data_IF_112783828658
#
_entry.id   IF_112783828658
#
_cell.length_a   1.000
_cell.length_b   1.000
_cell.length_c   1.000
_cell.angle_alpha   90.00
_cell.angle_beta   90.00
_cell.angle_gamma   90.00
#
_symmetry.space_group_name_H-M   'P 1'
#
loop_
_entity.id
_entity.type
_entity.pdbx_description
1 polymer ?
#
# COMPACT_ATOMS: atom_id res chain seq x y z
N UNK A 1 -1.23 5.01 8.05
CA UNK A 1 -3.01 4.75 8.01
C UNK A 1 -3.49 4.84 6.68
N UNK A 2 -2.73 5.99 6.21
CA UNK A 2 -3.40 6.24 4.88
C UNK A 2 -3.62 5.45 4.05
N UNK A 3 -2.17 4.29 3.54
CA UNK A 3 -2.50 3.15 2.96
C UNK A 3 -3.47 1.86 3.16
N UNK A 4 -4.13 1.90 4.66
CA UNK A 4 -5.33 1.24 5.44
C UNK A 4 -6.15 1.83 4.40
N UNK A 5 -6.37 2.99 4.69
CA UNK A 5 -7.63 3.68 3.92
C UNK A 5 -8.10 3.55 2.31
N UNK A 6 -6.50 3.03 2.00
CA UNK A 6 -6.70 2.85 0.25
C UNK A 6 -7.40 1.48 0.19
N UNK A 7 -7.08 0.50 0.77
CA UNK A 7 -7.30 -0.59 0.63
C UNK A 7 -8.70 -1.26 1.35
N UNK A 8 -9.53 -0.71 2.39
CA UNK A 8 -10.14 -0.58 2.79
C UNK A 8 -11.65 0.22 1.49
N UNK A 9 -11.36 1.31 0.59
CA UNK A 9 -11.88 1.65 -0.04
C UNK A 9 -12.29 0.57 -0.91
N UNK A 10 -10.86 -0.18 -1.64
CA UNK A 10 -11.06 -0.64 -2.42
C UNK A 10 -11.89 -2.09 -2.51
N UNK A 11 -11.32 -2.36 -0.90
CA UNK A 11 -12.43 -3.74 -0.89
C UNK A 11 -13.72 -2.88 -1.02
N UNK A 12 -14.69 -1.55 -0.79
CA UNK A 12 -15.65 -1.66 -0.58
C UNK A 12 -16.20 -1.48 -2.03
N UNK A 13 -15.10 -0.63 -3.36
CA UNK A 13 -15.06 -0.27 -4.35
C UNK A 13 -16.11 -2.04 -5.31
N UNK A 14 -14.87 -2.96 -4.62
CA UNK A 14 -15.37 -4.21 -5.36
C UNK A 14 -16.27 -4.97 -5.32
N UNK A 15 -16.56 -4.72 -3.51
CA UNK A 15 -17.85 -5.48 -3.21
C UNK A 15 -19.01 -4.47 -3.68
N UNK A 16 -19.04 -3.50 -3.69
CA UNK A 16 -20.36 -2.27 -4.54
C UNK A 16 -20.24 -3.14 -6.19
N UNK A 17 -19.15 -3.41 -6.61
CA UNK A 17 -19.45 -3.90 -7.92
C UNK A 17 -20.14 -5.26 -8.50
N UNK A 18 -19.68 -5.87 -7.08
CA UNK A 18 -20.71 -7.53 -7.13
C UNK A 18 -22.09 -7.43 -6.51
N UNK A 19 -22.56 -6.54 -5.40
CA UNK A 19 -23.94 -6.33 -5.16
C UNK A 19 -24.57 -5.92 -6.31
N UNK A 20 -24.15 -4.83 -7.31
CA UNK A 20 -24.90 -4.61 -8.79
C UNK A 20 -24.97 -5.28 -9.47
N UNK A 21 -23.94 -6.43 -9.50
CA UNK A 21 -23.50 -7.19 -10.98
C UNK A 21 -23.89 -9.10 -10.69
N UNK A 22 -24.28 -9.32 -9.41
CA UNK A 22 -24.64 -10.93 -8.95
C UNK A 22 -25.59 -11.05 -8.12
N UNK A 23 -25.99 -12.10 -7.85
CA UNK A 23 -27.14 -12.45 -6.89
C UNK A 23 -26.59 -12.79 -5.62
N UNK A 24 -25.10 -12.66 -5.74
CA UNK A 24 -24.66 -13.48 -3.72
C UNK A 24 -25.15 -12.72 -2.76
N UNK A 25 -25.00 -13.40 -2.29
CA UNK A 25 -25.51 -12.67 -0.71
C UNK A 25 -23.98 -12.18 -0.02
N UNK A 26 -24.34 -11.59 0.97
CA UNK A 26 -23.50 -10.45 1.72
C UNK A 26 -22.27 -11.45 1.91
N UNK A 27 -21.91 -12.39 2.56
CA UNK A 27 -20.70 -12.84 2.87
C UNK A 27 -19.70 -13.59 1.57
N UNK A 28 -20.46 -13.82 0.55
CA UNK A 28 -19.63 -14.28 -0.67
C UNK A 28 -19.03 -13.18 -1.20
N UNK A 29 -20.00 -11.80 -1.16
CA UNK A 29 -19.21 -10.65 -1.89
C UNK A 29 -17.83 -10.21 -0.94
N UNK A 30 -18.46 -10.57 0.36
CA UNK A 30 -17.03 -10.11 1.47
C UNK A 30 -16.28 -11.15 0.96
N UNK A 31 -16.04 -12.11 1.01
CA UNK A 31 -15.26 -13.17 0.71
C UNK A 31 -14.56 -13.13 -0.55
N UNK A 32 -15.23 -13.18 -1.76
CA UNK A 32 -14.80 -12.77 -3.01
C UNK A 32 -13.58 -11.81 -3.13
N UNK A 33 -14.61 -10.66 -2.46
CA UNK A 33 -13.79 -8.96 -2.37
C UNK A 33 -12.37 -9.24 -1.75
N UNK A 34 -12.73 -9.80 -0.34
CA UNK A 34 -11.24 -9.88 0.50
C UNK A 34 -10.24 -11.36 -0.32
N UNK A 35 -10.54 -11.83 -1.04
CA UNK A 35 -9.75 -12.65 -1.98
C UNK A 35 -8.77 -12.13 -3.00
N UNK A 36 -9.45 -11.28 -3.78
CA UNK A 36 -9.26 -10.47 -4.99
C UNK A 36 -8.38 -9.13 -4.04
N UNK A 37 -8.37 -8.68 -3.11
CA UNK A 37 -7.75 -7.39 -2.18
C UNK A 37 -6.22 -8.48 -1.85
N UNK A 38 -6.43 -9.59 -1.69
CA UNK A 38 -5.46 -10.20 -1.02
C UNK A 38 -4.17 -10.67 -2.33
N UNK A 39 -4.62 -10.93 -3.54
CA UNK A 39 -4.46 -10.88 -5.00
C UNK A 39 -3.67 -10.01 -5.51
N UNK A 40 -4.51 -8.83 -5.03
CA UNK A 40 -3.75 -7.55 -5.33
C UNK A 40 -2.61 -6.82 -4.53
N UNK A 41 -2.45 -6.95 -3.62
CA UNK A 41 -1.14 -7.47 -2.36
C UNK A 41 -0.16 -8.15 -3.51
N UNK A 42 -0.70 -9.43 -3.03
CA UNK A 42 -0.04 -10.40 -4.03
C UNK A 42 1.39 -10.11 -4.78
N UNK A 43 0.30 -9.83 -6.00
CA UNK A 43 0.91 -9.21 -7.18
C UNK A 43 1.93 -7.94 -7.10
N UNK A 44 1.40 -6.89 -6.10
CA UNK A 44 2.45 -5.83 -6.02
C UNK A 44 3.52 -6.10 -5.23
N UNK A 45 3.64 -7.17 -3.96
CA UNK A 45 5.04 -7.45 -3.23
C UNK A 45 5.68 -8.42 -4.52
N UNK A 46 5.42 -9.30 -5.22
CA UNK A 46 6.31 -9.77 -6.02
C UNK A 46 6.50 -9.61 -7.43
N UNK A 47 5.63 -8.53 -7.63
CA UNK A 47 5.63 -8.33 -9.13
C UNK A 47 6.72 -6.55 -9.00
N UNK A 48 6.18 -5.78 -8.08
CA UNK A 48 6.79 -4.41 -7.97
C UNK A 48 7.17 -4.45 -6.57
N UNK A 49 7.24 -4.96 -5.56
CA UNK A 49 8.12 -4.36 -4.79
C UNK A 49 9.50 -5.16 -4.39
N UNK A 50 9.46 -6.75 -4.49
CA UNK A 50 10.81 -7.41 -4.27
C UNK A 50 11.41 -7.81 -5.53
N UNK A 51 11.21 -7.50 -6.28
CA UNK A 51 12.49 -6.91 -7.69
C UNK A 51 13.14 -5.74 -7.19
N UNK A 52 12.89 -4.90 -6.35
CA UNK A 52 13.50 -3.39 -6.21
C UNK A 52 14.38 -3.92 -4.50
N UNK A 53 14.24 -4.81 -4.20
CA UNK A 53 14.55 -5.04 -2.75
C UNK A 53 15.72 -6.14 -2.82
N UNK A 54 15.60 -6.90 -4.13
CA UNK A 54 16.28 -8.44 -3.95
C UNK A 54 17.16 -8.56 -5.47
N UNK A 55 18.18 -8.99 -5.74
CA UNK A 55 18.69 -9.37 -6.33
C UNK A 55 17.87 -10.11 -7.77
N UNK A 56 17.97 -9.91 -9.05
CA UNK A 56 17.78 -10.85 -9.69
C UNK A 56 18.34 -12.44 -9.62
N UNK A 57 19.23 -12.55 -9.41
CA UNK A 57 19.64 -13.95 -8.74
C UNK A 57 18.88 -14.41 -7.52
N UNK A 58 18.61 -13.47 -6.58
CA UNK A 58 17.74 -14.35 -5.53
C UNK A 58 16.43 -14.83 -6.02
N UNK A 59 16.04 -13.64 -6.83
CA UNK A 59 14.46 -13.30 -7.64
C UNK A 59 13.75 -15.09 -8.06
N UNK A 60 15.17 -15.48 -8.70
CA UNK A 60 15.20 -16.85 -10.08
C UNK A 60 15.39 -17.72 -9.09
N UNK A 61 16.67 -17.88 -7.85
CA UNK A 61 17.02 -18.83 -7.50
C UNK A 61 15.64 -19.41 -5.96
N UNK A 62 14.74 -18.52 -6.18
CA UNK A 62 14.04 -18.65 -5.41
C UNK A 62 12.54 -18.79 -5.90
N UNK A 63 12.48 -18.56 -7.10
CA UNK A 63 11.39 -18.89 -7.93
C UNK A 63 10.31 -17.75 -7.48
N UNK A 64 10.68 -16.28 -7.31
CA UNK A 64 9.49 -15.71 -7.01
C UNK A 64 8.92 -14.63 -7.84
N UNK A 65 9.61 -14.86 -8.75
CA UNK A 65 8.94 -13.89 -9.97
C UNK A 65 7.65 -14.22 -10.43
N UNK A 66 6.88 -13.38 -10.67
CA UNK A 66 4.93 -14.38 -11.17
C UNK A 66 5.32 -14.80 -12.56
N UNK A 67 4.31 -15.61 -12.80
CA UNK A 67 4.20 -16.56 -14.04
C UNK A 67 3.55 -15.22 -15.12
N UNK A 68 4.16 -15.33 -16.34
CA UNK A 68 4.05 -14.60 -17.54
C UNK A 68 2.76 -15.41 -18.05
N UNK A 69 1.65 -14.54 -18.67
CA UNK A 69 0.38 -15.03 -19.79
C UNK A 69 -1.30 -15.17 -18.73
N UNK A 70 -1.67 -15.94 -19.08
CA UNK A 70 -2.59 -16.78 -18.64
C UNK A 70 -2.93 -17.53 -17.59
N UNK A 71 -1.71 -18.50 -17.50
CA UNK A 71 -1.39 -19.44 -16.82
C UNK A 71 -1.31 -19.11 -14.99
N UNK A 72 -2.46 -19.88 -14.60
CA UNK A 72 -2.11 -20.55 -12.91
C UNK A 72 -0.80 -20.64 -12.50
N UNK A 73 -0.63 -20.81 -11.05
CA UNK A 73 0.59 -21.12 -10.53
C UNK A 73 0.14 -22.43 -9.92
N UNK A 74 0.78 -23.74 -10.08
CA UNK A 74 0.39 -24.81 -9.40
C UNK A 74 1.19 -25.86 -8.84
N UNK A 75 2.11 -24.83 -8.31
CA UNK A 75 3.55 -25.70 -7.61
C UNK A 75 3.04 -25.05 -6.11
N UNK A 76 2.05 -25.35 -5.84
CA UNK A 76 1.88 -25.21 -3.94
C UNK A 76 2.16 -26.92 -3.65
N UNK A 77 2.90 -26.54 -2.37
CA UNK A 77 3.15 -27.76 -1.66
C UNK A 77 2.63 -27.70 -0.64
N UNK A 78 1.84 -28.52 0.14
CA UNK A 78 1.30 -28.11 1.71
C UNK A 78 2.42 -28.64 2.64
N UNK A 79 3.75 -29.20 2.61
CA UNK A 79 5.04 -29.73 3.19
C UNK A 79 5.93 -28.04 3.60
N UNK A 80 5.22 -27.33 2.65
CA UNK A 80 6.47 -26.29 2.78
C UNK A 80 6.09 -25.01 4.29
N UNK A 81 6.90 -24.97 5.11
CA UNK A 81 6.48 -23.93 6.32
C UNK A 81 6.20 -22.95 6.05
N UNK A 82 4.72 -22.09 6.08
CA UNK A 82 4.63 -21.10 5.75
C UNK A 82 5.01 -20.11 7.15
N UNK A 83 5.16 -20.40 7.89
CA UNK A 83 5.15 -19.66 9.66
C UNK A 83 6.86 -18.77 8.66
N UNK A 84 6.70 -17.25 9.48
CA UNK A 84 7.43 -16.31 9.40
C UNK A 84 8.62 -16.40 10.55
N UNK A 85 10.00 -16.51 9.99
CA UNK A 85 10.74 -16.62 10.72
C UNK A 85 11.45 -15.24 11.89
N UNK A 86 11.89 -15.58 12.89
CA UNK A 86 11.93 -14.68 13.92
C UNK A 86 12.90 -14.08 13.62
N UNK A 87 14.30 -13.98 12.96
CA UNK A 87 15.47 -13.47 12.42
C UNK A 87 14.42 -12.44 11.55
N UNK A 88 13.88 -12.92 10.64
CA UNK A 88 12.70 -11.80 9.67
C UNK A 88 12.35 -10.90 10.03
N UNK A 89 11.49 -10.81 11.19
CA UNK A 89 10.43 -10.31 11.93
C UNK A 89 11.34 -9.50 12.97
N UNK A 90 12.52 -9.83 13.88
CA UNK A 90 12.47 -9.11 15.11
C UNK A 90 14.27 -7.78 14.25
N UNK A 91 14.35 -8.58 12.75
CA UNK A 91 15.45 -7.96 12.24
C UNK A 91 15.58 -7.65 10.91
N UNK A 92 15.55 -8.36 9.72
CA UNK A 92 15.79 -8.15 8.75
C UNK A 92 14.60 -7.30 7.95
N UNK A 93 14.00 -7.60 8.28
CA UNK A 93 12.44 -6.47 7.82
C UNK A 93 12.20 -5.59 8.29
N UNK A 94 12.76 -5.17 9.17
CA UNK A 94 13.43 -3.40 9.97
C UNK A 94 14.39 -2.64 8.88
N UNK A 95 15.09 -2.68 7.96
CA UNK A 95 15.58 -2.11 6.96
C UNK A 95 14.77 -1.23 6.28
N UNK A 96 13.82 -1.04 6.21
CA UNK A 96 12.98 -0.27 6.08
C UNK A 96 12.92 0.91 6.74
N UNK A 97 12.94 1.20 8.20
CA UNK A 97 13.86 2.48 9.34
C UNK A 97 14.59 3.24 8.48
N UNK A 98 15.68 2.58 8.18
CA UNK A 98 16.48 3.48 7.34
C UNK A 98 16.14 4.10 5.99
N UNK A 99 14.76 3.87 5.06
CA UNK A 99 14.23 4.25 4.04
C UNK A 99 12.99 5.25 4.78
N UNK A 100 13.05 6.07 5.73
CA UNK A 100 11.93 6.62 6.61
C UNK A 100 12.78 8.42 6.51
N UNK A 101 11.96 8.79 5.85
CA UNK A 101 12.16 10.42 6.16
C UNK A 101 11.58 11.42 7.15
N UNK A 102 12.44 12.34 7.65
CA UNK A 102 11.96 13.19 8.68
C UNK A 102 10.30 13.92 8.88
N UNK A 103 10.77 13.76 7.55
CA UNK A 103 8.78 14.42 7.25
C UNK A 103 8.18 13.68 6.03
N UNK A 104 6.85 13.59 6.33
CA UNK A 104 6.10 13.22 5.14
C UNK A 104 5.67 14.19 4.34
N UNK A 105 6.20 14.66 3.13
CA UNK A 105 5.65 15.97 2.10
C UNK A 105 4.57 15.76 1.93
N UNK A 106 3.11 16.42 2.25
CA UNK A 106 1.81 16.69 1.47
C UNK A 106 1.86 17.65 0.50
N UNK A 107 1.55 16.99 -0.45
CA UNK A 107 1.13 17.76 -2.22
C UNK A 107 0.42 18.59 -2.40
N UNK A 108 -0.30 19.61 -2.37
CA UNK A 108 -1.26 20.39 -3.42
C UNK A 108 -1.49 20.02 -4.86
N UNK A 109 -2.11 19.78 -5.40
CA UNK A 109 -1.95 19.81 -7.14
C UNK A 109 -2.58 20.52 -7.38
N UNK A 110 -3.52 21.64 -8.71
CA UNK A 110 -3.63 22.42 -9.36
C UNK A 110 -5.48 20.86 -9.36
N UNK A 111 -6.76 21.88 -9.60
CA UNK A 111 -7.52 21.24 -9.69
C UNK A 111 -8.15 19.38 -8.84
N UNK A 112 -7.18 19.82 -7.81
CA UNK A 112 -7.44 18.87 -6.42
C UNK A 112 -7.63 19.22 -4.98
N UNK A 113 -7.39 21.16 -5.20
CA UNK A 113 -7.53 21.74 -4.10
C UNK A 113 -9.07 21.41 -3.49
N UNK A 114 -8.73 20.92 -2.61
CA UNK A 114 -10.37 20.95 -1.30
C UNK A 114 -10.52 22.75 -1.10
N UNK A 115 -11.84 22.92 -1.63
CA UNK A 115 -12.57 24.02 -1.55
C UNK A 115 -13.62 23.86 -0.24
N UNK A 116 -13.01 24.20 1.06
CA UNK A 116 -13.57 24.37 1.91
C UNK A 116 -13.96 25.32 2.27
N UNK A 117 -13.29 26.44 2.37
CA UNK A 117 -13.50 27.84 3.01
C UNK A 117 -13.18 28.72 1.29
N UNK A 118 -12.78 29.36 1.68
CA UNK A 118 -12.17 31.06 1.33
C UNK A 118 -10.60 30.87 1.31
N UNK A 119 -10.21 30.28 1.78
CA UNK A 119 -9.03 29.56 2.23
C UNK A 119 -8.90 28.97 2.27
N UNK A 120 -8.53 28.01 0.61
CA UNK A 120 -7.81 27.35 0.02
C UNK A 120 -6.60 27.82 0.31
N UNK A 121 -5.46 26.78 0.87
CA UNK A 121 -4.13 27.05 1.21
C UNK A 121 -3.88 26.30 -0.15
N UNK A 122 -2.61 27.04 -0.68
CA UNK A 122 -1.98 26.44 -1.69
C UNK A 122 -0.95 25.86 -1.76
N UNK A 123 -0.18 25.12 -0.39
CA UNK A 123 0.39 24.01 0.07
C UNK A 123 -0.18 23.83 1.48
N UNK A 124 0.23 22.67 1.95
CA UNK A 124 0.07 21.83 3.25
C UNK A 124 1.36 21.40 4.01
N UNK A 125 1.42 21.60 4.90
CA UNK A 125 2.58 21.34 5.88
C UNK A 125 2.78 20.07 5.72
N UNK A 126 4.49 19.68 5.63
CA UNK A 126 4.81 18.48 5.67
C UNK A 126 4.50 17.85 7.35
N UNK A 127 4.30 16.69 7.36
CA UNK A 127 3.87 15.99 8.76
C UNK A 127 5.04 15.14 9.69
N UNK A 128 5.62 15.91 10.26
CA UNK A 128 6.80 15.52 10.88
C UNK A 128 6.82 14.11 11.47
N UNK A 129 7.70 13.49 11.29
CA UNK A 129 7.41 11.54 11.90
C UNK A 129 7.18 11.37 13.83
N UNK A 130 8.04 12.66 14.09
CA UNK A 130 7.52 13.21 15.49
C UNK A 130 6.48 13.34 16.21
N UNK A 131 5.45 13.49 15.05
CA UNK A 131 4.06 13.53 15.61
C UNK A 131 3.02 12.37 15.02
N UNK A 132 3.78 10.80 15.20
CA UNK A 132 3.24 9.63 15.93
C UNK A 132 2.42 9.61 16.26
N UNK A 133 1.73 8.93 15.58
CA UNK A 133 0.10 8.80 16.07
C UNK A 133 -0.77 9.40 15.69
N UNK A 134 -0.59 10.59 15.50
CA UNK A 134 -1.84 11.27 15.03
C UNK A 134 -2.72 11.38 14.12
N UNK A 135 -4.12 11.20 14.14
CA UNK A 135 -4.85 10.93 13.42
C UNK A 135 -5.16 11.87 12.38
N UNK A 136 -5.06 12.89 12.99
CA UNK A 136 -5.84 14.39 12.45
C UNK A 136 -6.25 14.67 11.08
N UNK A 137 -4.51 14.43 10.41
CA UNK A 137 -4.31 14.65 8.92
C UNK A 137 -4.94 13.75 7.88
N UNK A 138 -5.44 12.88 8.75
CA UNK A 138 -6.25 11.97 7.56
C UNK A 138 -7.29 12.44 8.05
N UNK A 139 -7.89 12.85 8.48
CA UNK A 139 -9.79 13.02 8.33
C UNK A 139 -9.49 14.79 8.52
N UNK A 140 -8.51 15.83 8.40
CA UNK A 140 -8.56 17.21 7.71
C UNK A 140 -8.45 17.19 6.70
N UNK A 141 -9.84 16.94 5.91
CA UNK A 141 -10.03 16.74 4.57
C UNK A 141 -9.44 18.34 3.96
N UNK A 142 -9.96 19.48 4.68
CA UNK A 142 -9.76 20.63 4.12
C UNK A 142 -7.88 20.94 3.98
N UNK A 143 -7.26 20.08 4.70
CA UNK A 143 -5.90 20.57 4.67
C UNK A 143 -5.58 19.44 3.94
N UNK A 144 -6.37 18.50 2.90
CA UNK A 144 -6.06 18.09 1.81
C UNK A 144 -5.86 16.53 2.19
N UNK A 145 -6.29 16.31 3.54
CA UNK A 145 -6.42 14.63 3.97
C UNK A 145 -5.21 13.72 3.39
N UNK A 146 -5.76 12.62 3.12
CA UNK A 146 -5.26 10.89 2.84
C UNK A 146 -4.88 11.52 1.48
N UNK A 147 -5.24 12.56 0.49
CA UNK A 147 -5.19 12.32 -0.88
C UNK A 147 -4.21 13.26 -1.03
N UNK A 148 -3.31 14.04 -0.64
CA UNK A 148 -2.19 14.65 -0.32
C UNK A 148 -0.78 14.02 0.31
N UNK A 149 -1.15 13.00 0.93
CA UNK A 149 -0.28 12.52 1.77
C UNK A 149 0.33 11.41 0.78
N UNK A 150 -0.76 10.82 -0.17
CA UNK A 150 -0.69 9.55 -1.23
C UNK A 150 0.21 10.47 -2.44
N UNK A 151 0.23 11.57 -2.96
CA UNK A 151 0.44 12.57 -3.65
C UNK A 151 1.93 12.97 -3.27
N UNK A 152 2.17 13.04 -1.64
CA UNK A 152 3.41 12.89 -1.19
C UNK A 152 4.47 11.88 -1.60
N UNK A 153 3.80 10.77 -0.99
CA UNK A 153 4.12 9.67 -1.40
C UNK A 153 4.97 9.13 -2.29
N UNK A 154 4.46 9.50 -3.73
CA UNK A 154 4.56 9.04 -5.06
C UNK A 154 5.71 10.37 -5.71
N UNK A 155 5.61 11.33 -4.88
CA UNK A 155 6.70 12.12 -5.39
C UNK A 155 7.64 12.22 -4.79
N UNK A 156 7.60 11.78 -3.15
CA UNK A 156 8.65 12.29 -2.77
C UNK A 156 10.09 10.93 -2.71
N UNK A 157 11.10 11.02 -2.73
CA UNK A 157 11.87 10.08 -2.63
C UNK A 157 12.26 9.21 -1.27
N UNK A 158 12.82 8.27 -1.25
CA UNK A 158 12.55 7.72 -0.29
C UNK A 158 13.99 7.99 0.55
N UNK A 159 14.37 8.07 1.86
CA UNK A 159 15.60 8.41 2.33
C UNK A 159 17.07 7.27 1.56
N UNK A 160 17.86 8.00 1.57
CA UNK A 160 19.08 7.29 1.26
C UNK A 160 19.64 5.87 2.46
N UNK A 161 19.41 4.60 1.94
CA UNK A 161 20.32 3.90 2.71
C UNK A 161 21.55 3.97 3.13
N UNK A 162 21.65 4.28 4.61
CA UNK A 162 23.60 4.68 4.79
C UNK A 162 23.97 3.20 4.59
N UNK A 163 25.52 3.14 3.76
CA UNK A 163 25.68 1.70 3.31
C UNK A 163 27.48 2.13 3.88
#
# INVERSE_FOLDING_TARGET
MSMHTLFVREHNRIAAFFDENTEWEAEQIYQETRRIVGAELQFITYKEDLPLLLSPKTIRDNNLALLKGTRYFNGYNPNVNAQMSQAFSAAAYRFGHSLVQEEFLRLSQHSFEHKCNNDSKSEFYPIPVKDFGNPTYLYDKCNGGVDSIFRGLVKSPAAKIDG
#
